data_IF_273307911681
#
_entry.id   IF_273307911681
#
_cell.length_a   1.000
_cell.length_b   1.000
_cell.length_c   1.000
_cell.angle_alpha   90.00
_cell.angle_beta   90.00
_cell.angle_gamma   90.00
#
_symmetry.space_group_name_H-M   'P 1'
#
loop_
_entity.id
_entity.type
_entity.pdbx_description
1 polymer ?
#
# COMPACT_ATOMS: atom_id res chain seq x y z
N UNK A 1 -0.57 -36.33 -16.07
CA UNK A 1 -0.78 -35.36 -15.23
C UNK A 1 0.69 -34.99 -14.27
N UNK A 2 1.42 -34.26 -14.46
CA UNK A 2 2.65 -34.22 -13.43
C UNK A 2 2.14 -33.80 -12.63
N UNK A 3 2.18 -34.09 -11.17
CA UNK A 3 1.97 -33.59 -9.69
C UNK A 3 3.28 -32.70 -9.65
N UNK A 4 4.86 -33.16 -10.09
CA UNK A 4 5.70 -32.27 -9.56
C UNK A 4 5.65 -30.47 -10.65
N UNK A 5 5.33 -30.64 -11.80
CA UNK A 5 4.51 -29.81 -12.31
C UNK A 5 3.76 -28.72 -11.97
N UNK A 6 2.43 -29.65 -11.23
CA UNK A 6 1.87 -28.22 -10.67
C UNK A 6 2.45 -27.79 -9.25
N UNK A 7 2.76 -28.35 -8.79
CA UNK A 7 3.80 -27.93 -7.69
C UNK A 7 4.52 -26.66 -7.82
N UNK A 8 5.03 -27.22 -8.71
CA UNK A 8 6.39 -25.86 -9.11
C UNK A 8 6.00 -24.79 -9.18
N UNK A 9 4.01 -25.02 -10.10
CA UNK A 9 3.46 -23.80 -10.86
C UNK A 9 2.87 -22.82 -9.42
N UNK A 10 2.54 -23.60 -8.70
CA UNK A 10 1.78 -22.66 -7.08
C UNK A 10 3.02 -22.40 -6.24
N UNK A 11 4.22 -22.88 -6.05
CA UNK A 11 5.51 -22.17 -5.51
C UNK A 11 5.72 -20.82 -6.13
N UNK A 12 5.64 -20.89 -7.40
CA UNK A 12 6.49 -19.65 -8.22
C UNK A 12 4.67 -18.71 -8.19
N UNK A 13 4.08 -18.44 -8.13
CA UNK A 13 2.70 -17.88 -8.11
C UNK A 13 2.60 -17.56 -6.57
N UNK A 14 2.90 -18.35 -5.45
CA UNK A 14 3.29 -17.72 -3.78
C UNK A 14 4.32 -16.99 -3.91
N UNK A 15 5.30 -17.10 -4.38
CA UNK A 15 6.39 -16.57 -4.64
C UNK A 15 6.57 -15.11 -5.06
N UNK A 16 5.73 -15.11 -6.32
CA UNK A 16 5.15 -13.80 -7.08
C UNK A 16 4.44 -12.88 -5.92
N UNK A 17 3.08 -13.54 -5.76
CA UNK A 17 2.52 -12.61 -4.79
C UNK A 17 3.12 -12.01 -3.37
N UNK A 18 3.95 -13.27 -2.76
CA UNK A 18 5.14 -12.58 -1.76
C UNK A 18 5.66 -11.40 -1.80
N UNK A 19 6.91 -11.35 -3.27
CA UNK A 19 7.05 -10.50 -3.67
C UNK A 19 6.11 -9.36 -3.85
N UNK A 20 5.38 -9.40 -4.41
CA UNK A 20 3.87 -8.33 -4.22
C UNK A 20 3.82 -7.66 -3.25
N UNK A 21 3.30 -8.25 -2.23
CA UNK A 21 3.36 -7.81 -0.94
C UNK A 21 4.25 -7.41 -0.28
N UNK A 22 5.44 -7.66 -0.33
CA UNK A 22 6.87 -7.00 0.28
C UNK A 22 6.99 -5.92 -0.59
N UNK A 23 6.45 -5.20 -1.56
CA UNK A 23 6.50 -4.13 -2.67
C UNK A 23 5.88 -3.30 -2.21
N UNK A 24 4.59 -3.72 -2.11
CA UNK A 24 3.27 -2.90 -1.59
C UNK A 24 3.53 -2.46 -0.14
N UNK A 25 4.18 -3.35 1.09
CA UNK A 25 4.12 -2.96 2.36
C UNK A 25 5.22 -2.34 2.44
N UNK A 26 6.13 -1.81 1.13
CA UNK A 26 7.21 -0.97 1.19
C UNK A 26 6.90 0.11 0.73
N UNK A 27 6.07 0.47 -0.24
CA UNK A 27 5.40 1.72 -0.54
C UNK A 27 4.52 2.79 0.39
N UNK A 28 3.70 1.24 1.10
CA UNK A 28 2.85 1.93 2.23
C UNK A 28 4.33 2.09 3.30
N UNK A 29 5.04 2.00 3.75
CA UNK A 29 5.88 2.17 4.99
C UNK A 29 6.62 4.08 4.58
N UNK A 30 7.24 3.81 3.32
CA UNK A 30 7.38 4.72 3.14
C UNK A 30 6.51 5.98 2.53
N UNK A 31 5.05 5.91 2.47
CA UNK A 31 4.07 7.06 2.65
C UNK A 31 3.97 7.44 3.85
N UNK A 32 4.05 6.25 5.04
CA UNK A 32 3.62 6.74 6.56
C UNK A 32 4.79 7.43 6.94
N UNK A 33 5.83 7.20 6.14
CA UNK A 33 7.01 8.13 6.72
C UNK A 33 7.07 9.53 6.31
N UNK A 34 6.80 9.60 5.20
CA UNK A 34 6.88 11.04 4.23
C UNK A 34 5.47 11.91 5.37
N UNK A 35 4.24 11.17 5.14
CA UNK A 35 3.60 12.04 6.13
C UNK A 35 4.02 12.11 7.85
N UNK A 36 4.51 11.29 8.27
CA UNK A 36 5.08 11.49 9.89
C UNK A 36 6.27 12.71 9.68
N UNK A 37 6.75 12.74 8.95
CA UNK A 37 7.81 13.74 8.15
C UNK A 37 6.98 14.89 8.55
N UNK A 38 5.98 15.44 8.12
CA UNK A 38 5.63 16.72 6.91
C UNK A 38 4.66 16.77 8.83
N UNK A 39 3.80 16.20 9.36
CA UNK A 39 3.36 16.14 10.58
C UNK A 39 4.62 16.30 11.94
N UNK A 40 5.61 16.57 11.40
CA UNK A 40 6.37 16.75 12.60
C UNK A 40 6.76 15.36 13.49
N UNK A 41 6.53 14.51 13.66
CA UNK A 41 6.35 12.95 14.17
C UNK A 41 7.51 11.98 13.87
N UNK A 42 8.08 12.20 12.80
CA UNK A 42 9.18 11.59 12.18
C UNK A 42 10.58 12.67 11.86
N UNK A 43 11.43 12.09 12.63
CA UNK A 43 12.69 12.99 12.27
C UNK A 43 13.54 12.21 11.17
N UNK A 44 13.51 13.35 9.60
CA UNK A 44 14.15 12.45 8.56
C UNK A 44 15.92 11.97 9.05
N UNK A 45 16.04 12.67 10.32
CA UNK A 45 17.67 12.23 10.36
C UNK A 45 17.92 11.03 10.87
N UNK A 46 16.89 10.64 11.17
CA UNK A 46 16.88 9.28 12.11
C UNK A 46 16.46 8.14 11.10
N UNK A 47 16.28 8.36 9.81
CA UNK A 47 15.42 7.15 8.98
C UNK A 47 17.23 6.30 8.64
N UNK A 48 17.08 5.45 8.14
CA UNK A 48 18.82 4.48 7.24
C UNK A 48 18.24 5.24 5.83
N UNK A 49 19.58 4.84 5.21
CA UNK A 49 19.77 4.64 3.95
C UNK A 49 18.53 4.11 2.71
N UNK A 50 18.01 2.92 3.50
CA UNK A 50 17.08 2.18 3.27
C UNK A 50 15.79 2.97 2.80
N UNK A 51 15.24 3.44 4.10
CA UNK A 51 14.17 4.41 4.30
C UNK A 51 13.93 5.91 3.46
N UNK A 52 15.21 6.08 3.13
CA UNK A 52 15.60 7.50 2.40
C UNK A 52 15.17 7.36 1.37
N UNK A 53 15.69 6.07 0.65
CA UNK A 53 15.97 5.48 -0.84
C UNK A 53 14.13 5.50 -1.62
N UNK A 54 13.96 4.60 -0.40
CA UNK A 54 12.42 4.62 -0.55
C UNK A 54 11.30 5.46 -0.73
N UNK A 55 11.80 6.99 0.31
CA UNK A 55 11.29 7.47 0.47
C UNK A 55 11.23 8.75 -0.68
N UNK A 56 12.21 9.23 -0.89
CA UNK A 56 12.82 9.70 -2.33
C UNK A 56 11.74 9.11 -3.30
N UNK A 57 11.93 7.80 -3.81
CA UNK A 57 10.86 7.14 -4.80
C UNK A 57 9.27 7.69 -4.43
N UNK A 58 8.59 7.69 -3.71
CA UNK A 58 7.93 7.88 -2.84
C UNK A 58 7.03 9.62 -3.15
N UNK A 59 8.06 9.87 -3.44
CA UNK A 59 7.98 11.63 -3.05
C UNK A 59 7.86 12.28 -4.45
N UNK A 60 9.35 11.34 -4.67
CA UNK A 60 8.60 11.66 -6.52
C UNK A 60 8.05 11.23 -7.52
N UNK A 61 6.88 10.12 -7.52
CA UNK A 61 6.20 9.63 -7.92
C UNK A 61 4.64 10.41 -7.25
N UNK A 62 4.68 10.76 -5.91
CA UNK A 62 3.72 11.30 -5.76
C UNK A 62 3.79 13.09 -6.20
N UNK A 63 4.68 13.74 -6.52
CA UNK A 63 4.97 14.71 -7.17
C UNK A 63 4.83 15.25 -8.55
N UNK A 64 5.00 14.01 -9.10
CA UNK A 64 4.98 13.23 -10.09
C UNK A 64 3.18 13.30 -10.69
N UNK A 65 2.59 12.10 -9.71
CA UNK A 65 0.86 12.69 -9.40
C UNK A 65 0.04 13.89 -9.66
N UNK A 66 0.89 14.64 -8.60
CA UNK A 66 -0.01 16.31 -8.43
C UNK A 66 0.64 16.60 -9.54
N UNK A 67 1.79 17.09 -10.17
CA UNK A 67 1.86 18.02 -11.55
C UNK A 67 0.88 17.22 -12.53
N UNK A 68 0.64 16.14 -12.94
CA UNK A 68 -0.31 15.04 -13.86
C UNK A 68 -1.54 16.10 -13.49
N UNK A 69 -2.03 15.99 -11.95
CA UNK A 69 -3.53 16.53 -11.52
C UNK A 69 -3.30 17.60 -11.91
N UNK A 70 -2.55 18.73 -11.77
CA UNK A 70 -2.68 20.07 -12.19
C UNK A 70 -2.79 20.68 -13.19
N UNK A 71 -2.11 19.50 -14.06
CA UNK A 71 -1.71 19.92 -15.58
C UNK A 71 -3.43 19.72 -16.50
N UNK A 72 -3.88 18.52 -15.93
CA UNK A 72 -5.40 18.01 -16.00
C UNK A 72 -6.67 18.71 -15.57
N UNK A 73 -6.20 19.69 -14.76
CA UNK A 73 -7.51 20.47 -13.93
C UNK A 73 -7.35 22.13 -14.71
N UNK A 74 -6.17 22.05 -15.30
CA UNK A 74 -5.57 23.33 -16.16
C UNK A 74 -6.41 23.11 -16.96
N UNK A 75 -6.09 22.12 -18.17
CA UNK A 75 -6.79 21.52 -19.50
C UNK A 75 -8.44 22.42 -19.41
N UNK A 76 -8.94 21.10 -18.61
CA UNK A 76 -10.84 20.74 -18.36
C UNK A 76 -11.39 21.68 -17.46
N UNK A 77 -10.97 22.61 -17.09
CA UNK A 77 -11.42 24.14 -16.35
C UNK A 77 -11.92 23.34 -14.66
N UNK A 78 -11.59 24.24 -13.63
CA UNK A 78 -12.14 24.15 -12.24
C UNK A 78 -13.57 22.96 -12.43
N UNK A 79 -14.66 22.90 -13.17
CA UNK A 79 -15.55 22.39 -12.71
C UNK A 79 -16.31 20.76 -13.48
N UNK A 80 -15.91 19.99 -12.90
CA UNK A 80 -16.73 19.25 -12.79
C UNK A 80 -16.72 17.74 -12.00
N UNK A 81 -17.50 18.12 -10.42
CA UNK A 81 -17.91 16.98 -9.42
C UNK A 81 -17.31 15.85 -9.59
N UNK A 82 -16.68 15.05 -10.33
CA UNK A 82 -15.90 13.84 -9.78
C UNK A 82 -14.36 13.78 -9.22
N UNK A 83 -13.90 14.20 -7.98
CA UNK A 83 -12.79 14.44 -7.56
C UNK A 83 -12.39 12.80 -7.83
N UNK A 84 -10.75 12.70 -8.47
CA UNK A 84 -10.43 11.54 -8.66
C UNK A 84 -10.39 10.66 -7.45
N UNK A 85 -10.12 9.68 -7.25
CA UNK A 85 -10.24 8.96 -5.76
C UNK A 85 -8.85 9.49 -5.44
N UNK A 86 -9.19 10.22 -3.96
CA UNK A 86 -8.19 10.08 -2.98
C UNK A 86 -7.63 8.81 -2.42
N UNK A 87 -6.53 9.01 -2.64
CA UNK A 87 -5.73 7.85 -2.04
C UNK A 87 -5.97 8.02 -0.95
N UNK A 88 -6.98 7.63 -0.41
CA UNK A 88 -7.08 7.18 1.01
C UNK A 88 -5.61 6.22 1.41
N UNK A 89 -5.37 6.47 2.44
CA UNK A 89 -4.50 5.14 2.72
C UNK A 89 -5.19 4.40 3.80
N UNK A 90 -5.26 3.32 2.88
CA UNK A 90 -6.07 1.56 3.03
C UNK A 90 -5.96 0.98 4.66
N UNK A 91 -6.21 2.00 5.19
CA UNK A 91 -6.54 0.91 7.39
C UNK A 91 -7.82 0.38 6.72
N UNK A 92 -7.71 -0.84 5.75
CA UNK A 92 -8.19 -2.04 6.24
C UNK A 92 -8.44 -2.45 7.27
N UNK A 93 -9.15 -1.86 8.34
CA UNK A 93 -9.52 -2.36 10.01
C UNK A 93 -10.50 -3.57 9.42
N UNK A 94 -10.34 -4.73 8.83
CA UNK A 94 -10.97 -5.59 8.87
C UNK A 94 -11.42 -6.57 10.38
N UNK A 95 -11.90 -5.53 10.79
CA UNK A 95 -12.97 -6.39 12.15
C UNK A 95 -13.73 -7.25 11.51
N UNK A 96 -14.14 -8.44 12.13
CA UNK A 96 -14.94 -9.56 11.92
C UNK A 96 -15.41 -10.45 10.49
N UNK A 97 -14.46 -11.49 10.75
CA UNK A 97 -15.08 -12.73 10.51
C UNK A 97 -15.12 -14.34 11.67
N UNK A 98 -15.72 -14.21 12.43
CA UNK A 98 -16.48 -15.83 12.59
C UNK A 98 -15.59 -16.22 13.56
N UNK A 99 -15.14 -16.33 14.75
CA UNK A 99 -14.94 -17.03 15.81
C UNK A 99 -15.97 -18.18 15.76
N UNK A 100 -15.75 -19.30 15.27
CA UNK A 100 -17.32 -20.40 15.73
C UNK A 100 -16.82 -20.73 17.37
N UNK A 101 -17.76 -20.19 18.08
CA UNK A 101 -18.25 -20.34 19.30
C UNK A 101 -19.16 -21.44 19.04
N UNK A 102 -19.11 -22.77 19.36
CA UNK A 102 -20.13 -23.42 20.38
C UNK A 102 -19.33 -24.45 21.48
N UNK A 103 -19.82 -23.84 22.74
CA UNK A 103 -19.28 -24.82 24.26
C UNK A 103 -20.70 -26.11 23.98
N UNK A 104 -20.52 -26.89 25.22
CA UNK A 104 -21.54 -27.79 25.55
C UNK A 104 -21.95 -29.41 24.44
N UNK A 105 -21.25 -30.49 25.23
CA UNK A 105 -21.86 -31.34 25.70
C UNK A 105 -21.41 -32.22 26.97
N UNK A 106 -21.59 -31.78 27.94
CA UNK A 106 -21.36 -32.49 29.33
C UNK A 106 -22.66 -33.91 29.36
N UNK A 107 -22.27 -35.10 29.17
CA UNK A 107 -22.16 -36.41 29.74
C UNK A 107 -22.05 -37.64 29.06
#
# INVERSE_FOLDING_TARGET
MDQEAFLREKIEKAQAQLQKLRDENRVMKARKIMWGCIEGNINVCQLGEKDLKDLSSVIDDYLNSLKSRVEYLKKNGESSSSLPPRVVPYLNVEEDADVPSMDGSHH
#
